data_IF_910920174070
#
_entry.id   IF_910920174070
#
_cell.length_a   1.000
_cell.length_b   1.000
_cell.length_c   1.000
_cell.angle_alpha   90.00
_cell.angle_beta   90.00
_cell.angle_gamma   90.00
#
_symmetry.space_group_name_H-M   'P 1'
#
loop_
_entity.id
_entity.type
_entity.pdbx_description
1 polymer ?
#
# COMPACT_ATOMS: atom_id res chain seq x y z
N UNK A 1 -5.02 -12.36 -13.38
CA UNK A 1 -6.16 -12.08 -12.97
C UNK A 1 -6.51 -10.26 -12.15
N UNK A 2 -7.06 -9.84 -12.99
CA UNK A 2 -7.05 -8.32 -12.87
C UNK A 2 -8.29 -8.09 -11.32
N UNK A 3 -7.76 -7.18 -11.19
CA UNK A 3 -8.63 -6.97 -9.54
C UNK A 3 -8.35 -5.70 -10.11
N UNK A 4 -9.56 -4.40 -9.73
CA UNK A 4 -9.69 -2.88 -9.61
C UNK A 4 -8.62 -2.03 -8.96
N UNK A 5 -7.33 -2.66 -8.53
CA UNK A 5 -6.29 -2.28 -7.63
C UNK A 5 -4.99 -2.86 -7.58
N UNK A 6 -5.35 -3.90 -8.77
CA UNK A 6 -3.99 -4.49 -8.79
C UNK A 6 -3.88 -5.78 -10.04
N UNK A 7 -2.29 -5.70 -10.89
CA UNK A 7 -2.56 -6.77 -12.07
C UNK A 7 -2.10 -7.98 -10.76
N UNK A 8 -2.34 -9.20 -11.03
CA UNK A 8 -1.85 -10.58 -10.45
C UNK A 8 -1.07 -11.32 -12.03
N UNK A 9 0.01 -11.64 -11.85
CA UNK A 9 0.27 -12.97 -12.55
C UNK A 9 0.91 -13.67 -12.60
N UNK A 10 0.42 -14.82 -13.16
CA UNK A 10 0.61 -16.28 -12.55
C UNK A 10 2.17 -16.01 -13.62
N UNK A 11 3.27 -16.71 -12.43
CA UNK A 11 4.46 -17.09 -13.15
C UNK A 11 5.37 -18.26 -12.77
N UNK A 12 5.82 -18.67 -13.79
CA UNK A 12 6.35 -20.70 -13.70
C UNK A 12 8.07 -20.25 -13.93
N UNK A 13 8.49 -20.48 -12.48
CA UNK A 13 9.70 -20.68 -12.21
C UNK A 13 10.35 -22.14 -13.30
N UNK A 14 11.94 -21.45 -14.10
CA UNK A 14 12.10 -23.01 -14.47
C UNK A 14 12.11 -24.41 -14.16
N UNK A 15 12.57 -24.57 -13.04
CA UNK A 15 12.13 -25.58 -11.65
C UNK A 15 10.89 -25.78 -11.33
N UNK A 16 9.50 -25.32 -12.32
CA UNK A 16 8.68 -25.68 -12.49
C UNK A 16 7.66 -25.48 -11.28
N UNK A 17 8.28 -24.51 -9.75
CA UNK A 17 7.48 -24.04 -9.24
C UNK A 17 6.92 -22.28 -10.06
N UNK A 18 5.67 -22.32 -9.44
CA UNK A 18 4.44 -21.73 -9.69
C UNK A 18 4.43 -20.31 -8.32
N UNK A 19 4.50 -19.28 -9.09
CA UNK A 19 4.81 -17.68 -8.19
C UNK A 19 3.28 -16.91 -8.53
N UNK A 20 2.59 -16.18 -7.77
CA UNK A 20 1.89 -15.00 -7.84
C UNK A 20 2.66 -13.86 -8.04
N UNK A 21 2.82 -12.61 -8.81
CA UNK A 21 3.64 -11.68 -8.48
C UNK A 21 2.59 -10.51 -8.67
N UNK A 22 2.23 -9.79 -8.03
CA UNK A 22 1.20 -8.49 -7.77
C UNK A 22 2.11 -7.38 -7.93
N UNK A 23 1.27 -6.89 -9.20
CA UNK A 23 1.66 -5.00 -9.38
C UNK A 23 0.57 -4.02 -9.42
N UNK A 24 0.66 -3.40 -8.13
CA UNK A 24 -0.36 -1.98 -7.83
C UNK A 24 -0.60 -1.61 -9.56
N UNK A 25 -1.94 -1.39 -9.42
CA UNK A 25 -2.46 0.07 -10.02
C UNK A 25 -2.50 1.31 -9.90
N UNK A 26 -1.81 2.25 -10.77
CA UNK A 26 -1.87 3.43 -10.02
C UNK A 26 -3.19 4.15 -9.46
N UNK A 27 -4.16 3.60 -9.50
CA UNK A 27 -5.33 4.08 -9.06
C UNK A 27 -5.60 3.25 -7.48
N UNK A 28 -4.39 2.85 -7.08
CA UNK A 28 -4.59 2.10 -5.62
C UNK A 28 -4.04 2.57 -4.16
N UNK A 29 -4.33 4.08 -4.42
CA UNK A 29 -3.88 4.71 -3.77
C UNK A 29 -2.24 5.10 -3.38
N UNK A 30 -1.76 5.59 -2.37
CA UNK A 30 -0.08 6.02 -2.59
C UNK A 30 0.56 4.13 -2.54
N UNK A 31 1.43 4.46 -3.68
CA UNK A 31 1.74 3.06 -3.75
C UNK A 31 2.59 2.40 -3.08
N UNK A 32 3.36 3.06 -2.03
CA UNK A 32 4.27 3.02 -1.03
C UNK A 32 3.68 2.27 0.13
N UNK A 33 2.65 2.83 0.60
CA UNK A 33 2.09 2.35 1.67
C UNK A 33 0.80 0.87 1.52
N UNK A 34 0.05 0.89 0.83
CA UNK A 34 -0.49 0.10 0.02
C UNK A 34 -0.01 -1.41 0.00
N UNK A 35 1.18 -1.26 -1.10
CA UNK A 35 2.31 -2.34 -0.86
C UNK A 35 3.31 -3.08 0.50
N UNK A 36 3.48 -1.87 1.12
CA UNK A 36 4.16 -2.68 2.18
C UNK A 36 3.04 -2.89 3.67
N UNK A 37 1.88 -2.17 3.67
CA UNK A 37 0.68 -2.14 4.53
C UNK A 37 0.57 -3.41 3.91
N UNK A 38 0.33 -4.23 2.87
CA UNK A 38 -0.22 -5.69 2.49
C UNK A 38 0.70 -6.75 3.11
N UNK A 39 2.24 -6.35 2.79
CA UNK A 39 3.11 -7.47 3.18
C UNK A 39 3.04 -7.33 4.75
N UNK A 40 3.09 -6.43 5.31
CA UNK A 40 2.75 -6.40 6.85
C UNK A 40 2.00 -7.21 7.56
N UNK A 41 0.69 -7.12 6.47
CA UNK A 41 -0.56 -7.65 7.13
C UNK A 41 -0.46 -9.34 6.61
N UNK A 42 0.28 -9.40 5.73
CA UNK A 42 0.81 -11.10 5.12
C UNK A 42 1.60 -11.84 6.61
N UNK A 43 2.44 -10.78 6.28
CA UNK A 43 3.62 -11.22 7.31
C UNK A 43 3.17 -11.57 9.01
N UNK A 44 2.12 -10.84 9.41
CA UNK A 44 1.68 -10.83 10.74
C UNK A 44 0.92 -12.03 11.30
N UNK A 45 -0.20 -11.74 9.63
CA UNK A 45 -1.41 -13.17 9.91
C UNK A 45 -0.94 -14.01 9.92
N UNK A 46 0.56 -14.86 8.86
CA UNK A 46 1.04 -16.08 9.11
C UNK A 46 1.77 -16.29 10.12
N UNK A 47 2.50 -15.07 11.08
CA UNK A 47 3.24 -14.81 12.35
C UNK A 47 2.28 -15.53 13.53
N UNK A 48 0.95 -14.70 13.76
CA UNK A 48 0.30 -14.81 14.59
C UNK A 48 -0.94 -15.34 14.60
N UNK A 49 -1.33 -16.33 13.70
CA UNK A 49 -2.93 -16.38 13.41
C UNK A 49 -2.74 -18.20 12.78
N UNK A 50 -3.80 -19.16 12.62
CA UNK A 50 -3.62 -20.58 12.26
C UNK A 50 -3.89 -19.86 10.96
N UNK A 51 -4.19 -19.05 10.31
CA UNK A 51 -4.65 -18.73 8.84
C UNK A 51 -3.81 -19.28 7.81
N UNK A 52 -4.00 -19.51 6.86
CA UNK A 52 -3.73 -20.44 5.99
C UNK A 52 -3.09 -18.71 5.41
N UNK A 53 -2.18 -17.90 5.04
CA UNK A 53 -1.72 -16.87 3.73
C UNK A 53 -0.95 -17.34 2.93
N UNK A 54 -0.60 -17.09 1.80
CA UNK A 54 1.00 -16.81 0.92
C UNK A 54 1.53 -16.77 1.98
N UNK A 55 2.70 -17.15 1.07
CA UNK A 55 4.09 -16.72 2.10
C UNK A 55 4.54 -15.37 0.84
N UNK A 56 5.13 -14.29 1.38
CA UNK A 56 5.96 -13.40 0.78
C UNK A 56 7.11 -14.46 0.54
N UNK A 57 7.43 -14.09 -0.74
CA UNK A 57 8.89 -14.75 -1.82
C UNK A 57 9.84 -13.20 -1.73
N UNK A 58 9.25 -12.31 -2.07
CA UNK A 58 9.88 -11.20 -2.33
C UNK A 58 9.35 -9.89 -2.47
N UNK A 59 9.46 -8.38 -1.80
CA UNK A 59 8.32 -7.73 -2.50
C UNK A 59 9.28 -6.41 -2.66
N UNK A 60 8.60 -5.06 -2.83
CA UNK A 60 9.26 -4.03 -2.86
C UNK A 60 8.07 -2.25 -3.29
N UNK A 61 8.49 -1.61 -1.94
CA UNK A 61 7.58 -0.55 -1.90
C UNK A 61 7.93 0.35 -2.70
N UNK A 62 9.42 0.40 -3.08
CA UNK A 62 10.12 1.22 -3.91
C UNK A 62 10.13 1.57 -5.69
N UNK A 63 9.39 2.44 -5.99
CA UNK A 63 9.35 1.65 -8.01
C UNK A 63 10.53 1.92 -8.43
N UNK A 64 11.50 2.70 -7.61
CA UNK A 64 13.20 2.83 -8.15
C UNK A 64 14.15 1.41 -8.03
N UNK A 65 12.93 0.67 -8.16
CA UNK A 65 14.06 -0.96 -8.67
C UNK A 65 14.39 -1.04 -9.78
N UNK A 66 14.83 -2.37 -9.78
CA UNK A 66 14.80 -3.11 -11.42
C UNK A 66 13.56 -3.66 -12.85
N UNK A 67 12.34 -3.43 -11.24
CA UNK A 67 11.41 -3.87 -12.44
C UNK A 67 10.55 -2.89 -12.48
N UNK A 68 11.09 -1.27 -12.04
CA UNK A 68 10.56 -0.52 -12.19
C UNK A 68 8.99 0.04 -11.97
N UNK A 69 8.95 -0.73 -10.46
CA UNK A 69 7.40 -0.76 -10.35
C UNK A 69 7.41 -1.29 -8.69
N UNK A 70 6.09 -0.77 -8.10
CA UNK A 70 6.00 -1.51 -6.81
C UNK A 70 5.67 -2.96 -7.41
N UNK A 71 5.81 -4.02 -6.36
CA UNK A 71 5.37 -5.32 -6.55
C UNK A 71 5.42 -6.42 -5.36
N UNK A 72 4.71 -7.42 -5.21
CA UNK A 72 4.97 -8.36 -4.24
C UNK A 72 4.64 -9.76 -5.00
N UNK A 73 5.87 -10.43 -4.88
CA UNK A 73 6.21 -12.11 -5.33
C UNK A 73 5.79 -12.75 -4.13
N UNK A 74 4.44 -13.51 -4.12
CA UNK A 74 4.02 -14.43 -3.48
C UNK A 74 3.62 -15.80 -4.01
N UNK A 75 3.74 -16.80 -3.13
CA UNK A 75 3.47 -18.38 -2.99
C UNK A 75 2.21 -18.50 -3.92
N UNK A 76 1.88 -19.38 -5.04
CA UNK A 76 0.72 -19.45 -5.31
C UNK A 76 -0.25 -19.87 -4.19
N UNK A 77 -0.96 -19.90 -4.16
CA UNK A 77 -2.02 -20.56 -3.06
C UNK A 77 -2.94 -21.72 -3.61
N UNK A 78 -2.68 -22.55 -2.69
CA UNK A 78 -3.14 -24.15 -3.01
C UNK A 78 -4.81 -23.89 -3.15
N UNK A 79 -5.52 -24.97 -4.18
CA UNK A 79 -6.95 -25.16 -4.21
C UNK A 79 -7.75 -24.39 -5.18
N UNK A 80 -8.69 -24.26 -5.48
CA UNK A 80 -9.77 -23.16 -6.38
C UNK A 80 -10.57 -22.07 -5.88
N UNK A 81 -11.07 -21.21 -6.61
CA UNK A 81 -11.58 -20.68 -6.06
C UNK A 81 -12.94 -21.10 -5.56
N UNK A 82 -13.48 -20.33 -4.58
CA UNK A 82 -14.69 -21.25 -3.92
C UNK A 82 -16.29 -20.87 -4.89
N UNK A 83 -16.13 -19.93 -5.95
CA UNK A 83 -17.49 -19.81 -6.56
C UNK A 83 -17.42 -20.74 -7.76
N UNK A 84 -16.11 -21.51 -7.92
CA UNK A 84 -16.37 -22.78 -9.16
C UNK A 84 -16.99 -23.33 -8.66
N UNK A 85 -16.70 -24.17 -7.44
CA UNK A 85 -17.25 -24.99 -6.63
C UNK A 85 -18.52 -25.04 -5.77
N UNK A 86 -19.14 -23.85 -5.11
CA UNK A 86 -20.08 -23.56 -5.08
C UNK A 86 -21.70 -24.01 -5.11
N UNK A 87 -21.60 -23.85 -6.54
CA UNK A 87 -23.06 -24.52 -7.27
C UNK A 87 -22.77 -25.88 -6.99
N UNK A 88 -21.69 -26.56 -7.02
CA UNK A 88 -21.73 -28.21 -7.01
C UNK A 88 -21.82 -28.78 -5.59
N UNK A 89 -21.47 -27.95 -4.54
CA UNK A 89 -21.03 -28.42 -3.38
C UNK A 89 -22.68 -28.63 -2.70
N UNK A 90 -22.40 -30.20 -1.94
CA UNK A 90 -23.36 -30.36 -0.84
C UNK A 90 -23.87 -29.46 -0.50
N UNK A 91 -24.94 -29.29 0.36
CA UNK A 91 -25.36 -28.72 1.39
C UNK A 91 -24.66 -29.02 2.80
N UNK A 92 -24.79 -29.80 3.21
CA UNK A 92 -23.58 -30.02 4.32
C UNK A 92 -22.24 -29.91 4.18
N UNK A 93 -21.74 -30.03 3.18
CA UNK A 93 -20.03 -29.07 2.96
C UNK A 93 -20.17 -27.51 2.97
N UNK A 94 -21.57 -27.00 2.16
CA UNK A 94 -21.75 -25.60 2.39
C UNK A 94 -21.47 -25.55 4.03
N UNK A 95 -22.20 -25.91 4.18
CA UNK A 95 -21.94 -25.51 6.26
C UNK A 95 -21.14 -26.08 6.93
N UNK A 96 -20.68 -26.53 6.70
CA UNK A 96 -19.04 -27.08 7.51
C UNK A 96 -17.65 -26.03 6.83
N UNK A 97 -17.86 -25.17 5.49
CA UNK A 97 -17.38 -24.68 5.06
C UNK A 97 -17.64 -23.23 5.89
N UNK A 98 -19.13 -22.56 5.66
CA UNK A 98 -19.18 -21.42 6.53
C UNK A 98 -18.59 -21.91 8.19
N UNK A 99 -18.50 -22.85 8.50
CA UNK A 99 -18.34 -23.07 10.44
C UNK A 99 -17.11 -22.59 10.51
N UNK A 100 -16.22 -23.20 9.23
CA UNK A 100 -14.78 -23.05 9.34
C UNK A 100 -14.60 -21.44 8.57
N UNK A 101 -14.96 -20.57 8.29
CA UNK A 101 -14.79 -19.25 7.42
C UNK A 101 -14.92 -18.25 9.12
N UNK A 102 -15.90 -18.86 9.40
CA UNK A 102 -16.31 -18.05 10.72
C UNK A 102 -15.11 -18.07 11.81
N UNK A 103 -14.81 -19.34 12.11
CA UNK A 103 -13.69 -19.55 13.04
C UNK A 103 -12.03 -18.77 12.49
N UNK A 104 -12.11 -18.92 11.08
CA UNK A 104 -11.00 -17.66 10.80
C UNK A 104 -11.49 -16.06 11.03
N UNK A 105 -12.53 -15.66 10.44
CA UNK A 105 -12.99 -14.65 11.11
C UNK A 105 -12.62 -13.91 12.51
N UNK A 106 -12.89 -15.21 13.28
CA UNK A 106 -13.18 -14.80 14.92
C UNK A 106 -11.71 -14.64 15.43
N UNK A 107 -10.80 -15.88 14.48
CA UNK A 107 -9.83 -15.34 14.80
C UNK A 107 -9.34 -13.90 14.52
N UNK A 108 -9.31 -13.66 13.33
CA UNK A 108 -9.08 -12.09 13.27
C UNK A 108 -9.79 -11.05 13.74
N UNK A 109 -10.90 -11.01 14.39
CA UNK A 109 -11.41 -10.09 15.13
C UNK A 109 -10.98 -10.00 16.15
N UNK A 110 -10.24 -11.01 17.35
CA UNK A 110 -9.75 -11.50 18.48
C UNK A 110 -8.82 -10.36 18.38
N UNK A 111 -7.93 -9.86 17.36
CA UNK A 111 -6.83 -9.44 17.08
C UNK A 111 -7.33 -7.79 17.59
N UNK A 112 -6.90 -7.31 18.98
CA UNK A 112 -6.96 -5.97 19.04
C UNK A 112 -5.87 -4.73 19.05
N UNK A 113 -5.76 -3.87 17.58
CA UNK A 113 -4.61 -3.30 17.37
C UNK A 113 -4.77 -1.96 18.45
N UNK A 114 -3.74 -1.44 19.09
CA UNK A 114 -4.19 -0.07 19.16
C UNK A 114 -3.83 1.09 18.59
N UNK A 115 -4.25 0.84 17.32
CA UNK A 115 -4.89 2.20 16.72
C UNK A 115 -5.87 1.67 14.88
N UNK A 116 -5.99 2.35 14.64
CA UNK A 116 -6.18 2.40 13.46
C UNK A 116 -5.66 3.20 12.21
N UNK A 117 -5.13 2.18 10.73
CA UNK A 117 -4.21 2.43 10.52
C UNK A 117 -3.71 0.72 9.42
N UNK A 118 -2.73 1.13 8.59
CA UNK A 118 -1.95 0.18 7.89
C UNK A 118 -1.23 -0.71 8.64
N UNK A 119 -0.95 -2.26 8.55
CA UNK A 119 -0.01 -2.62 9.36
C UNK A 119 1.49 -2.73 8.58
N UNK A 120 2.37 -2.40 8.90
CA UNK A 120 3.59 -2.62 8.65
C UNK A 120 4.87 -3.48 8.78
N UNK A 121 5.83 -3.38 8.58
CA UNK A 121 7.01 -4.19 9.33
C UNK A 121 7.70 -3.25 9.72
N UNK A 122 8.45 -3.43 10.80
CA UNK A 122 9.19 -1.97 11.63
C UNK A 122 10.56 -1.81 10.98
N UNK A 123 10.96 -3.24 10.46
CA UNK A 123 12.18 -2.71 9.29
C UNK A 123 12.03 -1.61 8.54
N UNK A 124 10.89 -1.81 7.45
CA UNK A 124 10.56 -1.13 6.85
C UNK A 124 9.88 0.15 7.19
N UNK A 125 9.87 0.55 8.43
CA UNK A 125 8.92 1.43 8.82
C UNK A 125 9.74 3.20 8.74
N UNK A 126 11.26 3.16 8.95
CA UNK A 126 11.80 4.15 9.16
C UNK A 126 12.53 5.08 7.62
N UNK A 127 12.04 4.40 6.76
CA UNK A 127 12.42 5.01 5.38
C UNK A 127 11.02 5.81 5.21
N UNK A 128 9.73 5.25 5.09
CA UNK A 128 8.54 5.79 4.54
C UNK A 128 7.19 5.86 5.13
N UNK A 129 7.56 6.19 6.43
CA UNK A 129 6.38 6.29 7.76
C UNK A 129 6.80 7.41 8.62
N UNK A 130 6.17 8.55 8.21
CA UNK A 130 6.66 9.87 8.94
C UNK A 130 6.06 9.91 10.71
N UNK A 131 4.45 8.89 10.67
CA UNK A 131 4.23 8.63 12.56
C UNK A 131 4.03 7.23 12.45
N UNK A 132 4.30 6.88 12.82
CA UNK A 132 3.92 4.92 13.29
C UNK A 132 3.69 5.06 14.95
N UNK A 133 2.55 3.56 14.98
CA UNK A 133 2.45 3.14 16.34
C UNK A 133 3.13 1.68 16.57
N UNK A 134 3.68 1.61 17.47
CA UNK A 134 4.15 0.58 18.09
C UNK A 134 3.13 -0.67 18.61
N UNK A 135 3.09 -1.62 17.91
CA UNK A 135 2.56 -2.77 18.64
C UNK A 135 2.44 -3.19 20.58
N UNK A 136 1.61 -3.50 21.27
CA UNK A 136 2.35 -3.86 22.41
C UNK A 136 2.82 -5.46 22.39
N UNK A 137 3.71 -5.71 23.60
CA UNK A 137 3.93 -7.02 23.44
C UNK A 137 3.05 -8.19 23.42
N UNK A 138 2.21 -8.22 23.87
CA UNK A 138 1.19 -8.95 24.28
C UNK A 138 0.35 -9.79 22.45
N UNK A 139 0.27 -8.66 21.82
CA UNK A 139 0.10 -8.78 20.02
C UNK A 139 1.24 -8.94 19.72
N UNK A 140 2.28 -8.51 19.34
CA UNK A 140 3.93 -8.72 18.57
C UNK A 140 4.99 -9.04 20.05
N UNK A 141 5.56 -9.90 20.28
CA UNK A 141 6.68 -10.19 21.47
C UNK A 141 7.88 -10.16 21.06
N UNK A 142 7.77 -10.24 19.17
CA UNK A 142 9.07 -9.91 18.76
C UNK A 142 9.40 -8.32 18.42
N UNK A 143 7.79 -7.20 18.70
CA UNK A 143 8.11 -6.06 17.91
C UNK A 143 8.53 -5.77 16.51
N UNK A 144 8.08 -6.79 15.44
CA UNK A 144 8.58 -7.11 14.41
C UNK A 144 7.43 -6.24 13.11
N UNK A 145 6.54 -5.83 14.20
CA UNK A 145 5.62 -4.88 13.61
C UNK A 145 5.27 -3.42 14.16
N UNK A 146 4.26 -2.84 13.47
CA UNK A 146 3.47 -0.89 13.72
C UNK A 146 2.42 -0.71 12.77
N UNK A 147 1.73 -0.06 13.75
CA UNK A 147 0.49 1.04 12.93
C UNK A 147 1.02 2.23 12.16
N UNK A 148 0.82 2.05 10.76
CA UNK A 148 1.26 3.49 10.17
C UNK A 148 0.00 3.78 9.64
N UNK A 149 0.27 5.04 8.79
CA UNK A 149 -0.97 5.66 8.09
C UNK A 149 -1.74 4.91 7.28
N UNK A 150 -3.37 4.93 7.27
CA UNK A 150 -3.88 3.98 5.79
C UNK A 150 -3.51 4.36 4.62
N UNK A 151 -3.55 3.30 3.39
CA UNK A 151 -3.06 3.76 2.06
C UNK A 151 -4.52 4.13 1.56
N UNK A 152 -5.55 4.57 2.42
CA UNK A 152 -6.68 5.22 1.45
C UNK A 152 -6.34 6.58 0.99
N UNK A 153 -6.78 6.14 -0.25
CA UNK A 153 -6.88 7.98 -1.44
C UNK A 153 -7.20 9.26 -0.61
N UNK A 154 -8.35 8.89 0.08
CA UNK A 154 -8.94 9.77 0.84
C UNK A 154 -8.13 10.68 2.20
N UNK A 155 -7.23 10.20 2.42
CA UNK A 155 -6.52 10.69 3.47
C UNK A 155 -5.42 11.95 2.94
N UNK A 156 -4.53 11.37 2.01
CA UNK A 156 -3.63 12.47 1.00
C UNK A 156 -4.01 13.18 0.82
N UNK A 157 -5.12 14.17 0.55
CA UNK A 157 -5.42 15.25 0.18
C UNK A 157 -5.62 16.55 1.15
N UNK A 158 -4.89 16.40 1.75
CA UNK A 158 -3.88 17.44 2.46
C UNK A 158 -2.57 17.88 1.15
N UNK A 159 -2.86 19.32 1.06
CA UNK A 159 -1.64 20.00 0.37
C UNK A 159 -0.55 20.19 1.02
N UNK A 160 0.62 19.39 0.35
CA UNK A 160 1.98 19.72 1.30
C UNK A 160 1.91 21.51 0.71
N UNK A 161 1.78 22.13 1.64
CA UNK A 161 2.03 23.36 1.61
C UNK A 161 3.70 23.52 1.79
N UNK A 162 4.44 23.25 0.80
CA UNK A 162 5.93 23.63 0.86
C UNK A 162 6.39 24.75 1.14
N UNK A 163 6.27 26.04 2.22
CA UNK A 163 6.95 26.61 2.81
C UNK A 163 8.17 26.55 2.17
N UNK A 164 8.40 27.48 1.38
CA UNK A 164 10.22 27.75 1.09
C UNK A 164 10.20 29.01 1.81
N UNK A 165 10.65 28.93 2.90
CA UNK A 165 11.86 30.18 3.20
C UNK A 165 12.31 30.96 2.25
N UNK A 166 12.12 32.00 1.71
CA UNK A 166 12.60 32.87 0.72
C UNK A 166 12.67 33.80 1.71
N UNK A 167 13.99 34.19 2.95
CA UNK A 167 14.36 35.58 2.96
C UNK A 167 14.27 36.26 1.86
N UNK A 168 13.63 37.47 1.74
CA UNK A 168 13.50 38.41 0.58
C UNK A 168 13.59 39.62 1.34
N UNK A 169 15.35 40.17 1.02
CA UNK A 169 15.84 41.19 1.14
C UNK A 169 15.41 42.68 0.41
N UNK A 170 14.57 43.34 1.10
CA UNK A 170 13.76 44.90 -0.03
C UNK A 170 15.07 45.09 -0.13
N UNK A 171 15.56 45.99 -1.42
CA UNK A 171 16.18 46.73 -1.95
C UNK A 171 16.59 46.51 -3.28
N UNK A 172 16.20 47.18 -4.36
CA UNK A 172 16.51 47.66 -5.41
C UNK A 172 16.59 46.73 -6.40
N UNK A 173 16.23 47.49 -7.99
CA UNK A 173 17.37 48.04 -9.31
C UNK A 173 16.01 46.99 -10.37
N UNK A 174 15.57 47.69 -10.58
CA UNK A 174 14.78 47.27 -12.13
C UNK A 174 15.29 49.13 -13.12
N UNK A 175 16.30 48.48 -13.88
CA UNK A 175 16.76 49.43 -15.27
C UNK A 175 16.72 48.30 -16.34
N UNK A 176 15.97 48.79 -17.36
CA UNK A 176 15.33 48.17 -18.48
C UNK A 176 14.21 49.25 -19.15
N UNK A 177 15.03 50.21 -19.81
CA UNK A 177 14.90 50.23 -21.41
C UNK A 177 14.23 49.85 -22.20
N UNK A 178 13.51 51.15 -23.22
CA UNK A 178 12.86 50.54 -24.48
C UNK A 178 11.00 50.32 -24.23
N UNK A 179 10.51 51.98 -24.36
CA UNK A 179 10.45 52.56 -25.86
C UNK A 179 9.27 52.14 -26.31
N UNK A 180 8.26 52.81 -27.07
CA UNK A 180 7.76 54.12 -27.46
C UNK A 180 6.38 53.75 -27.79
N UNK A 181 5.30 55.02 -28.11
CA UNK A 181 4.39 55.37 -28.95
C UNK A 181 3.42 55.94 -28.12
N UNK A 182 2.47 56.83 -27.54
CA UNK A 182 1.81 57.93 -28.64
C UNK A 182 2.23 58.97 -27.50
N UNK A 183 2.11 60.12 -27.66
CA UNK A 183 0.43 61.28 -27.81
C UNK A 183 1.29 62.86 -28.05
N UNK A 184 0.49 63.47 -28.97
CA UNK A 184 1.08 65.16 -28.92
C UNK A 184 1.20 65.34 -30.89
N UNK A 185 0.68 66.14 -31.12
CA UNK A 185 -0.12 67.10 -30.98
C UNK A 185 -1.06 67.29 -32.08
N UNK A 186 -2.06 67.97 -31.77
CA UNK A 186 -3.06 69.12 -32.89
C UNK A 186 -2.93 70.31 -32.64
N UNK A 187 -2.92 71.20 -33.94
CA UNK A 187 -3.41 72.27 -34.15
C UNK A 187 -2.47 73.60 -34.00
N UNK A 188 -1.35 73.90 -34.66
CA UNK A 188 -1.12 75.50 -34.48
C UNK A 188 0.13 76.03 -35.61
#
# INVERSE_FOLDING_TARGET
MEGGFSKALLMKKENGKEVVAKIPCRIAGPACLTTASEVGALEYIRKHTSIPVPRVLSWSSDSWNPVGAEYIVLEKAAGVPLFQRWADMAEIDKLDLIKNLTKLEAQLSSIQFPAYGGLYLRADAGAQLPTYQRLNESIDPSHTFCIGPSGDLKMGLQPRTMEHDVDVKSGDIYRKTGASSDIEQALG
#
